data_IF_166399723891
#
_entry.id   IF_166399723891
#
_cell.length_a   1.000
_cell.length_b   1.000
_cell.length_c   1.000
_cell.angle_alpha   90.00
_cell.angle_beta   90.00
_cell.angle_gamma   90.00
#
_symmetry.space_group_name_H-M   'P 1'
#
loop_
_entity.id
_entity.type
_entity.pdbx_description
1 polymer ?
#
# COMPACT_ATOMS: atom_id res chain seq x y z
N UNK A 1 8.92 -27.15 36.46
CA UNK A 1 9.00 -26.86 35.28
C UNK A 1 10.40 -25.65 35.30
N UNK A 2 11.41 -26.65 34.56
CA UNK A 2 13.02 -25.94 34.82
C UNK A 2 12.61 -24.49 34.63
N UNK A 3 13.38 -23.62 35.09
CA UNK A 3 13.78 -22.06 34.56
C UNK A 3 14.14 -21.85 33.10
N UNK A 4 15.25 -22.76 32.83
CA UNK A 4 15.14 -22.85 31.55
C UNK A 4 14.17 -23.07 30.23
N UNK A 5 13.09 -24.10 31.10
CA UNK A 5 12.43 -24.31 29.59
C UNK A 5 11.04 -23.38 29.91
N UNK A 6 10.87 -22.48 30.81
CA UNK A 6 10.02 -21.69 31.14
C UNK A 6 10.62 -20.54 29.93
N UNK A 7 11.70 -20.07 29.71
CA UNK A 7 12.19 -19.06 29.57
C UNK A 7 11.90 -19.74 27.25
N UNK A 8 12.45 -20.78 27.46
CA UNK A 8 12.06 -21.60 25.71
C UNK A 8 10.89 -21.33 25.46
N UNK A 9 9.91 -21.81 26.17
CA UNK A 9 8.13 -21.60 26.01
C UNK A 9 8.09 -20.12 25.71
N UNK A 10 8.30 -19.42 26.53
CA UNK A 10 8.29 -17.78 26.38
C UNK A 10 8.58 -16.93 24.98
N UNK A 11 9.69 -17.46 24.77
CA UNK A 11 10.56 -16.87 23.22
C UNK A 11 9.79 -17.43 22.36
N UNK A 12 9.15 -18.59 22.48
CA UNK A 12 8.45 -19.62 21.19
C UNK A 12 7.03 -19.20 20.71
N UNK A 13 6.58 -18.53 22.49
CA UNK A 13 4.95 -18.23 22.32
C UNK A 13 5.28 -16.62 21.55
N UNK A 14 6.34 -15.44 21.97
CA UNK A 14 6.22 -14.56 21.57
C UNK A 14 6.47 -14.34 19.63
N UNK A 15 7.21 -15.28 19.25
CA UNK A 15 7.38 -15.63 17.97
C UNK A 15 6.43 -15.97 16.86
N UNK A 16 5.55 -16.86 17.61
CA UNK A 16 4.25 -17.22 17.29
C UNK A 16 2.90 -16.27 17.03
N UNK A 17 2.70 -15.35 18.41
CA UNK A 17 2.26 -13.91 18.44
C UNK A 17 2.80 -12.91 17.09
N UNK A 18 3.99 -12.70 16.95
CA UNK A 18 4.65 -11.82 16.27
C UNK A 18 4.05 -12.20 13.93
N UNK A 19 3.10 -13.10 14.00
CA UNK A 19 3.41 -13.58 12.51
C UNK A 19 1.69 -13.37 12.37
N UNK A 20 1.27 -12.83 12.95
CA UNK A 20 -0.19 -12.27 13.00
C UNK A 20 -0.12 -10.88 12.34
N UNK A 21 -0.60 -10.53 10.92
CA UNK A 21 -1.30 -10.72 10.05
C UNK A 21 -1.26 -9.71 8.79
N UNK A 22 -1.25 -10.28 7.37
CA UNK A 22 -1.23 -9.23 6.47
C UNK A 22 -2.64 -9.61 6.05
N UNK A 23 -3.53 -9.01 6.45
CA UNK A 23 -5.39 -9.04 5.86
C UNK A 23 -5.69 -7.71 4.32
N UNK A 24 -5.42 -8.40 3.37
CA UNK A 24 -5.64 -8.30 2.26
C UNK A 24 -7.43 -7.49 2.06
N UNK A 25 -7.40 -6.28 2.16
CA UNK A 25 -9.27 -6.34 1.98
C UNK A 25 -9.34 -6.10 0.32
N UNK A 26 -9.85 -7.16 0.16
CA UNK A 26 -10.67 -7.67 -1.43
C UNK A 26 -11.30 -6.37 -2.07
N UNK A 27 -11.50 -6.58 -2.98
CA UNK A 27 -11.95 -5.23 -4.15
C UNK A 27 -13.46 -5.27 -3.65
N UNK A 28 -14.22 -5.92 -3.26
CA UNK A 28 -16.02 -5.65 -2.81
C UNK A 28 -16.36 -5.98 -4.15
N UNK A 29 -16.38 -7.32 -4.68
CA UNK A 29 -17.64 -7.59 -5.95
C UNK A 29 -17.24 -6.82 -7.32
N UNK A 30 -16.48 -5.64 -7.15
CA UNK A 30 -16.12 -5.14 -8.37
C UNK A 30 -15.41 -5.60 -9.43
N UNK A 31 -15.46 -5.53 -10.43
CA UNK A 31 -14.34 -6.13 -12.19
C UNK A 31 -13.57 -5.13 -11.98
N UNK A 32 -11.72 -5.28 -12.45
CA UNK A 32 -11.10 -4.54 -13.05
C UNK A 32 -11.51 -2.99 -12.76
N UNK A 33 -12.16 -2.58 -13.54
CA UNK A 33 -12.88 -1.18 -14.08
C UNK A 33 -13.26 -0.60 -12.55
N UNK A 34 -13.64 -1.35 -11.56
CA UNK A 34 -14.25 -0.97 -10.42
C UNK A 34 -16.07 -1.10 -10.45
N UNK A 35 -16.33 -1.85 -11.76
CA UNK A 35 -17.82 -1.99 -11.85
C UNK A 35 -18.34 -3.52 -11.69
N UNK A 36 -19.75 -3.06 -11.39
CA UNK A 36 -20.39 -4.24 -11.06
C UNK A 36 -21.99 -4.69 -11.53
N UNK A 37 -22.32 -5.82 -12.19
CA UNK A 37 -23.73 -5.40 -12.32
C UNK A 37 -24.44 -6.13 -10.78
N UNK A 38 -25.65 -5.07 -10.47
CA UNK A 38 -26.52 -5.34 -9.72
C UNK A 38 -27.42 -6.39 -10.29
N UNK A 39 -27.82 -7.68 -9.37
CA UNK A 39 -28.39 -8.47 -9.97
C UNK A 39 -29.77 -8.52 -9.68
N UNK A 40 -30.02 -7.39 -8.50
CA UNK A 40 -31.61 -7.13 -8.75
C UNK A 40 -32.35 -6.57 -9.77
N UNK A 41 -31.52 -5.44 -10.25
CA UNK A 41 -31.93 -4.43 -11.43
C UNK A 41 -31.31 -5.10 -12.66
N UNK A 42 -30.64 -6.04 -12.89
CA UNK A 42 -29.47 -5.87 -13.75
C UNK A 42 -29.04 -5.46 -14.96
N UNK A 43 -28.47 -4.42 -13.96
CA UNK A 43 -27.62 -3.20 -14.65
C UNK A 43 -26.33 -2.81 -14.35
N UNK A 44 -25.70 -2.89 -15.11
CA UNK A 44 -23.95 -2.64 -14.81
C UNK A 44 -23.61 -1.34 -14.08
N UNK A 45 -23.43 -1.04 -13.20
CA UNK A 45 -23.22 0.17 -12.10
C UNK A 45 -21.66 0.09 -12.21
N UNK A 46 -21.03 0.95 -12.05
CA UNK A 46 -19.25 1.70 -12.46
C UNK A 46 -19.24 2.85 -11.20
N UNK A 47 -18.88 2.10 -9.98
CA UNK A 47 -18.36 3.13 -8.95
C UNK A 47 -17.25 4.75 -10.03
N UNK A 48 -16.73 4.01 -10.82
CA UNK A 48 -15.77 4.85 -11.67
C UNK A 48 -16.81 5.90 -12.74
N UNK A 49 -17.98 5.94 -12.29
CA UNK A 49 -18.52 7.50 -12.81
C UNK A 49 -18.31 8.35 -11.90
N UNK A 50 -17.32 9.10 -11.63
CA UNK A 50 -17.33 10.60 -10.78
C UNK A 50 -17.90 11.97 -11.46
N UNK A 51 -17.42 11.49 -12.40
CA UNK A 51 -17.70 12.60 -13.53
C UNK A 51 -18.90 13.36 -14.49
N UNK A 52 -20.10 12.55 -14.10
CA UNK A 52 -21.46 13.13 -14.97
C UNK A 52 -21.67 14.73 -14.89
N UNK A 53 -21.42 14.68 -13.37
CA UNK A 53 -21.10 16.68 -13.35
C UNK A 53 -20.17 16.61 -12.37
N UNK A 54 -19.17 18.09 -12.40
CA UNK A 54 -18.48 18.58 -11.23
C UNK A 54 -19.34 19.04 -10.80
N UNK A 55 -19.41 18.69 -9.18
CA UNK A 55 -20.33 19.29 -8.20
C UNK A 55 -19.79 20.85 -7.89
N UNK A 56 -20.30 21.69 -7.11
CA UNK A 56 -19.85 22.70 -7.13
C UNK A 56 -17.90 22.88 -6.10
N UNK A 57 -17.99 21.63 -5.11
CA UNK A 57 -17.19 20.91 -4.61
C UNK A 57 -15.64 20.59 -5.19
N UNK A 58 -16.16 20.03 -6.65
CA UNK A 58 -15.49 19.48 -7.18
C UNK A 58 -14.44 20.71 -8.09
N UNK A 59 -15.16 21.31 -8.33
CA UNK A 59 -14.72 22.98 -9.41
C UNK A 59 -13.95 24.12 -8.66
N UNK A 60 -14.67 23.75 -7.50
CA UNK A 60 -13.74 24.77 -6.27
C UNK A 60 -12.23 24.03 -6.10
N UNK A 61 -12.15 22.43 -5.54
CA UNK A 61 -10.89 21.62 -5.75
C UNK A 61 -10.14 22.08 -6.80
N UNK A 62 -10.60 22.46 -8.36
CA UNK A 62 -10.12 22.05 -8.89
C UNK A 62 -9.15 23.53 -9.99
N UNK A 63 -10.10 24.19 -9.35
CA UNK A 63 -9.70 25.84 -9.19
C UNK A 63 -8.09 26.27 -8.27
N UNK A 64 -8.47 25.32 -7.24
CA UNK A 64 -7.19 25.63 -6.47
C UNK A 64 -6.36 24.90 -6.84
N UNK A 65 -6.18 23.60 -7.73
CA UNK A 65 -5.13 23.13 -7.79
C UNK A 65 -4.50 23.35 -9.36
N UNK A 66 -5.32 24.04 -10.02
CA UNK A 66 -4.89 25.14 -11.14
C UNK A 66 -4.17 25.97 -11.07
N UNK A 67 -4.74 26.78 -9.79
CA UNK A 67 -3.57 27.57 -8.83
C UNK A 67 -2.28 27.53 -8.20
N UNK A 68 -2.01 26.18 -8.34
CA UNK A 68 -0.91 25.84 -7.95
C UNK A 68 0.08 25.11 -8.79
N UNK A 69 -0.43 25.14 -9.72
CA UNK A 69 0.22 24.49 -11.12
C UNK A 69 1.19 25.48 -11.56
N UNK A 70 2.39 24.86 -11.84
CA UNK A 70 3.18 25.89 -13.08
C UNK A 70 2.42 25.66 -14.05
N UNK A 71 3.17 26.61 -15.67
CA UNK A 71 2.59 27.08 -16.89
C UNK A 71 2.89 25.65 -17.68
N UNK A 72 4.15 24.85 -17.46
CA UNK A 72 4.39 23.95 -18.63
C UNK A 72 3.36 22.79 -17.93
N UNK A 73 3.06 22.45 -16.71
CA UNK A 73 1.79 22.11 -16.30
C UNK A 73 0.28 22.41 -16.70
N UNK A 74 -0.15 23.29 -16.63
CA UNK A 74 -1.06 23.89 -17.08
C UNK A 74 -1.37 23.28 -18.81
N UNK A 75 -0.23 23.93 -19.53
CA UNK A 75 -0.36 23.46 -20.81
C UNK A 75 -0.24 21.90 -21.57
N UNK A 76 0.15 20.59 -20.31
CA UNK A 76 -0.29 19.63 -20.51
C UNK A 76 -1.30 19.39 -20.18
N UNK A 77 -2.01 19.42 -18.87
CA UNK A 77 -3.77 20.03 -18.45
C UNK A 77 -4.48 20.10 -19.93
N UNK A 78 -4.23 21.18 -20.87
CA UNK A 78 -4.91 21.13 -21.31
C UNK A 78 -5.00 20.49 -23.36
N UNK A 79 -3.48 20.08 -23.14
CA UNK A 79 -3.38 19.16 -24.27
C UNK A 79 -4.38 18.06 -23.96
N UNK A 80 -3.80 17.65 -23.05
CA UNK A 80 -4.67 16.06 -22.55
C UNK A 80 -6.25 16.53 -22.51
N UNK A 81 -6.83 17.04 -21.69
CA UNK A 81 -7.90 17.56 -22.29
C UNK A 81 -8.64 17.71 -23.15
N UNK A 82 -7.85 18.25 -24.16
CA UNK A 82 -8.31 18.38 -25.92
C UNK A 82 -8.20 17.36 -26.35
N UNK A 83 -7.61 16.36 -26.01
CA UNK A 83 -6.80 15.25 -26.59
C UNK A 83 -7.94 14.16 -26.54
N UNK A 84 -8.66 14.83 -25.18
CA UNK A 84 -9.27 13.40 -24.52
C UNK A 84 -10.57 13.22 -24.70
N UNK A 85 -11.15 14.77 -24.80
CA UNK A 85 -12.50 15.67 -25.10
C UNK A 85 -13.17 15.66 -23.76
N UNK A 86 -12.01 15.60 -22.84
CA UNK A 86 -12.44 16.38 -21.57
C UNK A 86 -12.33 18.03 -21.08
N UNK A 87 -13.35 18.26 -20.33
CA UNK A 87 -13.12 19.41 -19.66
C UNK A 87 -11.49 19.57 -18.95
N UNK A 88 -11.32 20.93 -18.57
CA UNK A 88 -10.23 20.97 -17.90
C UNK A 88 -10.50 20.76 -16.47
N UNK A 89 -11.38 20.77 -16.07
CA UNK A 89 -11.85 20.02 -14.58
C UNK A 89 -11.78 18.75 -14.54
N UNK A 90 -12.82 18.05 -14.75
CA UNK A 90 -12.32 16.75 -15.30
C UNK A 90 -10.87 16.05 -15.36
N UNK A 91 -10.09 16.89 -16.09
CA UNK A 91 -8.75 16.71 -16.36
C UNK A 91 -7.91 16.72 -15.36
N UNK A 92 -8.07 18.23 -14.75
CA UNK A 92 -7.30 18.28 -12.96
C UNK A 92 -7.77 17.06 -11.86
N UNK A 93 -9.46 16.73 -12.09
CA UNK A 93 -9.17 15.94 -10.90
C UNK A 93 -8.61 14.40 -11.02
N UNK A 94 -8.86 13.69 -12.92
CA UNK A 94 -7.91 12.74 -13.04
C UNK A 94 -6.67 13.02 -12.53
N UNK A 95 -6.10 14.02 -12.64
CA UNK A 95 -4.13 13.78 -12.63
C UNK A 95 -4.46 14.42 -11.11
N UNK A 96 -5.30 14.62 -10.48
CA UNK A 96 -4.98 14.55 -9.47
C UNK A 96 -5.46 12.85 -8.31
N UNK A 97 -5.97 12.42 -8.60
CA UNK A 97 -6.29 10.83 -8.83
C UNK A 97 -4.60 10.21 -8.54
N UNK A 98 -4.34 10.46 -9.98
CA UNK A 98 -3.41 9.85 -10.52
C UNK A 98 -2.05 9.83 -9.53
N UNK A 99 -1.62 11.41 -9.00
CA UNK A 99 -1.02 11.66 -8.43
C UNK A 99 -1.36 11.25 -7.13
N UNK A 100 -2.37 11.05 -6.32
CA UNK A 100 -2.64 10.05 -5.37
C UNK A 100 -2.08 8.76 -4.95
N UNK A 101 -2.48 8.22 -6.49
CA UNK A 101 -2.49 7.04 -6.69
C UNK A 101 -0.99 6.14 -6.59
N UNK A 102 -0.15 7.47 -7.41
CA UNK A 102 1.20 7.15 -7.36
C UNK A 102 2.40 7.15 -5.76
N UNK A 103 1.62 7.76 -4.85
CA UNK A 103 1.99 8.11 -3.40
C UNK A 103 1.35 7.16 -3.07
N UNK A 104 0.54 6.29 -3.01
CA UNK A 104 -0.10 5.14 -2.06
C UNK A 104 0.93 4.00 -3.04
N UNK A 105 1.36 3.96 -3.63
CA UNK A 105 2.10 3.04 -4.55
C UNK A 105 3.53 3.10 -4.08
N UNK A 106 4.18 4.57 -3.72
CA UNK A 106 5.13 4.67 -2.96
C UNK A 106 5.17 4.29 -1.98
N UNK A 107 4.15 4.92 -0.96
CA UNK A 107 4.14 4.09 0.41
C UNK A 107 4.01 2.91 0.73
N UNK A 108 3.38 1.91 -0.31
CA UNK A 108 3.32 0.57 -0.75
C UNK A 108 4.56 -0.32 -0.42
N UNK A 109 5.12 0.34 -1.65
CA UNK A 109 6.65 0.03 -2.02
C UNK A 109 7.63 -0.15 -0.70
N UNK A 110 7.95 1.37 -0.29
CA UNK A 110 8.53 1.24 1.04
C UNK A 110 8.29 0.30 2.41
N UNK A 111 6.66 0.35 2.06
CA UNK A 111 6.28 -0.46 3.55
C UNK A 111 6.79 -1.88 3.38
N UNK A 112 6.91 -2.26 1.86
CA UNK A 112 7.27 -3.43 1.62
C UNK A 112 8.93 -3.17 2.04
N UNK A 113 9.98 -2.95 1.07
CA UNK A 113 11.16 -2.34 1.36
C UNK A 113 11.47 -3.05 3.16
N UNK A 114 10.84 -2.26 4.09
CA UNK A 114 10.67 -1.79 4.99
C UNK A 114 10.87 -3.61 6.21
N UNK A 115 9.61 -3.94 5.09
CA UNK A 115 9.41 -4.99 5.93
C UNK A 115 10.64 -6.32 5.41
N UNK A 116 10.67 -6.51 4.28
CA UNK A 116 12.14 -6.96 3.61
C UNK A 116 13.22 -6.94 4.58
N UNK A 117 13.52 -5.68 5.18
CA UNK A 117 14.89 -5.12 5.62
C UNK A 117 14.54 -5.81 6.53
N UNK A 118 13.96 -5.82 7.57
CA UNK A 118 13.13 -6.41 9.03
C UNK A 118 13.85 -7.68 9.09
N UNK A 119 13.01 -8.15 8.59
CA UNK A 119 13.19 -10.01 8.00
C UNK A 119 14.58 -10.06 7.61
N UNK A 120 15.54 -9.61 6.89
CA UNK A 120 16.95 -9.62 6.47
C UNK A 120 17.69 -9.44 7.88
N UNK A 121 17.63 -8.52 8.41
CA UNK A 121 18.40 -7.98 9.92
C UNK A 121 17.88 -9.17 11.35
N UNK A 122 16.61 -9.53 11.52
CA UNK A 122 16.14 -10.62 12.40
C UNK A 122 16.91 -11.71 12.12
N UNK A 123 16.80 -12.15 10.48
CA UNK A 123 17.52 -13.47 10.11
C UNK A 123 18.83 -13.65 10.56
N UNK A 124 19.74 -12.41 10.19
CA UNK A 124 21.15 -12.34 10.53
C UNK A 124 21.27 -12.28 11.67
N UNK A 125 20.25 -11.73 12.36
CA UNK A 125 20.83 -11.55 14.35
C UNK A 125 20.73 -13.63 14.55
N UNK A 126 19.39 -14.39 14.12
CA UNK A 126 19.45 -15.35 14.66
C UNK A 126 20.75 -16.21 14.28
N UNK A 127 21.28 -16.28 12.88
CA UNK A 127 22.47 -16.77 12.40
C UNK A 127 23.29 -16.37 13.37
N UNK A 128 23.39 -15.32 13.46
CA UNK A 128 24.60 -15.04 14.86
C UNK A 128 24.57 -15.97 15.96
N UNK A 129 23.34 -15.65 16.29
CA UNK A 129 23.34 -16.13 17.30
C UNK A 129 23.56 -17.75 17.32
N UNK A 130 22.66 -18.21 16.92
CA UNK A 130 23.46 -20.07 16.33
C UNK A 130 24.77 -19.95 16.27
N UNK A 131 25.48 -19.64 15.70
CA UNK A 131 26.74 -19.34 15.52
C UNK A 131 27.89 -19.60 17.11
N UNK A 132 27.41 -18.32 18.04
CA UNK A 132 27.54 -18.62 19.11
C UNK A 132 27.64 -19.50 20.24
N UNK A 133 26.56 -20.13 20.15
CA UNK A 133 25.92 -20.99 20.78
C UNK A 133 26.51 -22.48 20.01
N UNK A 134 26.53 -22.78 18.92
CA UNK A 134 27.69 -23.49 19.09
C UNK A 134 28.45 -23.70 19.15
N UNK A 135 29.55 -22.52 19.19
CA UNK A 135 31.10 -22.27 19.64
C UNK A 135 31.45 -22.47 21.23
N UNK A 136 30.12 -22.18 22.15
CA UNK A 136 29.73 -22.88 23.62
C UNK A 136 29.24 -24.38 23.65
N UNK A 137 28.79 -24.72 23.03
CA UNK A 137 28.58 -26.11 23.06
C UNK A 137 30.54 -26.93 22.80
N UNK A 138 30.89 -27.03 21.91
CA UNK A 138 32.15 -27.39 21.55
C UNK A 138 33.22 -26.71 22.36
N UNK A 139 32.96 -25.86 22.79
CA UNK A 139 34.01 -25.59 24.43
C UNK A 139 33.82 -26.88 25.78
N UNK A 140 32.20 -26.61 25.62
CA UNK A 140 32.02 -27.47 26.72
C UNK A 140 32.16 -28.89 27.00
N UNK A 141 31.99 -29.21 25.73
CA UNK A 141 32.46 -30.88 25.47
C UNK A 141 34.11 -30.69 25.51
N UNK A 142 34.92 -30.01 25.48
CA UNK A 142 36.29 -30.52 25.53
C UNK A 142 37.10 -30.61 27.16
N UNK A 143 36.15 -30.18 28.23
CA UNK A 143 36.82 -30.57 29.35
C UNK A 143 35.78 -31.65 30.09
#
# INVERSE_FOLDING_TARGET
>A
MNKRNVKVLLSSLIFLLSSVTLVFAHSGNTDSNGCHTDHSTGRYHCHRQKYDFPNEENVFSAYLIWETLDEDEKELIRQTAEQNNLTIVQTILFYQEYLNKQEQQKKAQFRKNTLITIGVVLLISIIVWLIIDLKRIKKGVNK
#
